data_IF_013226805385
#
_entry.id   IF_013226805385
#
_cell.length_a   1.000
_cell.length_b   1.000
_cell.length_c   1.000
_cell.angle_alpha   90.00
_cell.angle_beta   90.00
_cell.angle_gamma   90.00
#
_symmetry.space_group_name_H-M   'P 1'
#
loop_
_entity.id
_entity.type
_entity.pdbx_description
1 polymer ?
#
# COMPACT_ATOMS: atom_id res chain seq x y z
N UNK A 1 -24.86 11.94 -22.30
CA UNK A 1 -23.91 11.51 -21.37
C UNK A 1 -22.72 12.40 -21.66
N UNK A 2 -22.22 13.02 -21.45
CA UNK A 2 -20.91 13.86 -21.62
C UNK A 2 -20.35 12.10 -21.91
N UNK A 3 -19.47 12.08 -22.57
CA UNK A 3 -17.92 10.88 -22.24
C UNK A 3 -17.07 11.45 -20.87
N UNK A 4 -16.44 10.04 -20.70
CA UNK A 4 -15.71 10.84 -19.40
C UNK A 4 -14.16 11.22 -20.22
N UNK A 5 -13.87 12.39 -19.21
CA UNK A 5 -12.30 13.06 -19.50
C UNK A 5 -11.62 11.98 -18.61
N UNK A 6 -10.93 11.15 -19.67
CA UNK A 6 -9.28 10.51 -18.90
C UNK A 6 -8.35 11.41 -18.33
N UNK A 7 -8.08 11.45 -17.24
CA UNK A 7 -7.04 11.96 -16.83
C UNK A 7 -5.59 11.72 -16.64
N UNK A 8 -5.69 10.71 -16.26
CA UNK A 8 -3.64 9.50 -16.02
C UNK A 8 -5.13 7.74 -16.49
N UNK A 9 -3.84 7.24 -17.12
CA UNK A 9 -3.66 5.71 -17.09
C UNK A 9 -2.63 4.99 -17.00
N UNK A 10 -3.49 4.31 -16.55
CA UNK A 10 -2.18 2.63 -16.20
C UNK A 10 -2.80 1.61 -17.29
N UNK A 11 -1.20 1.61 -17.80
CA UNK A 11 -1.03 0.51 -18.73
C UNK A 11 -0.05 -1.09 -18.59
N UNK A 12 -0.37 -2.02 -18.43
CA UNK A 12 0.54 -3.10 -18.15
C UNK A 12 0.98 -4.11 -19.39
N UNK A 13 1.97 -4.34 -19.92
CA UNK A 13 2.13 -4.99 -21.08
C UNK A 13 1.52 -4.65 -22.31
N UNK A 14 0.99 -3.33 -22.62
CA UNK A 14 0.08 -2.65 -23.16
C UNK A 14 -1.41 -2.95 -22.90
N UNK A 15 -2.13 -3.53 -22.23
CA UNK A 15 -3.32 -3.84 -22.06
C UNK A 15 -3.99 -2.40 -20.53
N UNK A 16 -4.54 -1.81 -21.08
CA UNK A 16 -4.93 -0.95 -19.79
C UNK A 16 -5.77 -1.53 -18.42
N UNK A 17 -5.14 -1.34 -17.50
CA UNK A 17 -5.15 -1.57 -15.88
C UNK A 17 -6.27 -0.79 -15.22
N UNK A 18 -5.94 -0.03 -14.72
CA UNK A 18 -6.67 1.52 -14.63
C UNK A 18 -6.63 2.70 -15.21
N UNK A 19 -7.56 3.52 -14.68
CA UNK A 19 -7.51 4.81 -15.60
C UNK A 19 -8.76 5.59 -14.48
N UNK A 20 -8.18 7.26 -14.22
CA UNK A 20 -8.93 7.56 -13.72
C UNK A 20 -9.52 9.27 -14.16
N UNK A 21 -10.32 9.65 -14.27
CA UNK A 21 -10.89 11.08 -14.64
C UNK A 21 -12.03 11.74 -14.48
N UNK A 22 -12.99 12.50 -15.31
CA UNK A 22 -13.63 13.17 -14.84
C UNK A 22 -15.22 12.88 -15.88
N UNK A 23 -16.13 12.85 -15.41
CA UNK A 23 -17.91 12.39 -15.78
C UNK A 23 -18.19 14.01 -15.20
N UNK A 24 -18.30 15.04 -16.12
CA UNK A 24 -18.76 16.35 -14.83
C UNK A 24 -17.73 16.62 -14.30
N UNK A 25 -18.44 17.27 -13.10
CA UNK A 25 -18.13 17.30 -12.40
C UNK A 25 -17.75 16.32 -11.17
N UNK A 26 -18.52 14.80 -11.75
CA UNK A 26 -18.13 13.48 -10.89
C UNK A 26 -17.03 13.41 -11.13
N UNK A 27 -16.24 12.59 -10.08
CA UNK A 27 -14.57 11.57 -10.28
C UNK A 27 -15.34 10.34 -10.74
N UNK A 28 -14.62 9.60 -11.97
CA UNK A 28 -14.32 8.57 -12.09
C UNK A 28 -13.25 7.60 -12.52
N UNK A 29 -13.16 6.39 -11.67
CA UNK A 29 -11.98 5.76 -11.33
C UNK A 29 -12.70 4.62 -12.07
N UNK A 30 -11.85 3.42 -13.30
CA UNK A 30 -12.03 2.61 -14.08
C UNK A 30 -11.01 1.37 -14.26
N UNK A 31 -11.01 0.04 -13.56
CA UNK A 31 -10.87 -0.94 -13.65
C UNK A 31 -10.89 -1.74 -15.00
N UNK A 32 -10.77 -1.91 -15.86
CA UNK A 32 -11.39 -2.41 -17.28
C UNK A 32 -11.39 -4.23 -17.02
N UNK A 33 -12.41 -5.06 -17.55
CA UNK A 33 -12.99 -5.85 -16.74
C UNK A 33 -13.58 -6.24 -15.40
N UNK A 34 -13.29 -5.32 -14.29
CA UNK A 34 -13.29 -5.61 -13.15
C UNK A 34 -14.46 -4.74 -12.71
N UNK A 35 -14.72 -3.28 -13.04
CA UNK A 35 -16.00 -2.60 -12.48
C UNK A 35 -15.11 -1.08 -12.41
N UNK A 36 -16.24 -0.26 -11.61
CA UNK A 36 -15.90 1.66 -12.45
C UNK A 36 -16.71 2.12 -10.84
N UNK A 37 -15.33 2.67 -10.39
CA UNK A 37 -16.02 3.34 -9.20
C UNK A 37 -16.57 4.99 -9.46
N UNK A 38 -17.52 5.47 -9.46
CA UNK A 38 -17.95 6.98 -9.56
C UNK A 38 -18.20 7.35 -8.13
N UNK A 39 -17.80 9.06 -7.97
CA UNK A 39 -17.76 9.62 -6.63
C UNK A 39 -18.40 11.00 -7.12
N UNK A 40 -19.14 11.82 -6.42
CA UNK A 40 -19.53 12.90 -6.15
C UNK A 40 -19.30 13.68 -5.09
N UNK A 41 -18.04 14.61 -4.85
CA UNK A 41 -17.53 14.80 -4.02
C UNK A 41 -18.10 16.37 -2.99
N UNK A 42 -19.50 16.75 -3.81
CA UNK A 42 -20.20 17.85 -3.21
C UNK A 42 -21.03 17.33 -3.05
N UNK A 43 -22.21 15.91 -3.29
CA UNK A 43 -22.54 15.45 -2.56
C UNK A 43 -22.64 14.57 -1.23
N UNK A 44 -21.35 14.14 -1.42
CA UNK A 44 -20.52 12.92 -0.73
C UNK A 44 -21.23 11.66 -0.88
N UNK A 45 -21.40 11.47 -2.02
CA UNK A 45 -21.59 10.24 -2.47
C UNK A 45 -20.85 9.00 -3.48
N UNK A 46 -21.11 8.02 -3.15
CA UNK A 46 -20.10 7.19 -4.35
C UNK A 46 -21.10 5.92 -4.69
N UNK A 47 -20.84 4.96 -5.54
CA UNK A 47 -21.09 4.32 -6.13
C UNK A 47 -19.75 3.20 -6.71
N UNK A 48 -20.54 1.58 -6.57
CA UNK A 48 -18.80 1.20 -7.65
C UNK A 48 -19.98 -0.10 -8.53
N UNK A 49 -19.36 0.28 -9.99
CA UNK A 49 -20.51 -0.90 -10.79
C UNK A 49 -19.38 -1.85 -11.04
N UNK A 50 -19.90 -3.27 -10.57
CA UNK A 50 -19.09 -3.65 -11.02
C UNK A 50 -18.89 -4.61 -12.48
N UNK A 51 -17.80 -5.06 -13.56
CA UNK A 51 -18.14 -5.03 -14.61
C UNK A 51 -18.62 -6.10 -14.72
N UNK A 52 -19.62 -6.99 -16.03
CA UNK A 52 -20.14 -7.85 -16.39
C UNK A 52 -18.85 -9.28 -16.69
N UNK A 53 -19.56 -9.93 -16.09
CA UNK A 53 -18.23 -11.46 -15.50
C UNK A 53 -17.21 -11.11 -15.04
N UNK A 54 -17.28 -9.82 -14.23
CA UNK A 54 -16.39 -10.15 -13.40
C UNK A 54 -15.74 -11.46 -12.46
N UNK A 55 -14.92 -11.61 -12.06
CA UNK A 55 -14.73 -12.99 -10.67
C UNK A 55 -15.13 -11.66 -9.40
N UNK A 56 -15.70 -12.29 -8.69
CA UNK A 56 -16.47 -11.66 -7.47
C UNK A 56 -14.90 -11.30 -6.47
N UNK A 57 -13.93 -12.22 -6.50
CA UNK A 57 -13.02 -12.25 -5.50
C UNK A 57 -12.10 -10.88 -5.89
N UNK A 58 -12.15 -10.83 -7.34
CA UNK A 58 -11.43 -9.54 -7.67
C UNK A 58 -12.59 -8.62 -7.67
N UNK A 59 -13.50 -8.47 -8.07
CA UNK A 59 -14.65 -7.34 -7.48
C UNK A 59 -14.29 -6.90 -6.07
N UNK A 60 -14.28 -7.96 -5.25
CA UNK A 60 -14.06 -7.27 -3.84
C UNK A 60 -13.05 -6.39 -3.38
N UNK A 61 -11.81 -7.32 -3.81
CA UNK A 61 -10.46 -7.14 -3.53
C UNK A 61 -10.12 -5.73 -3.94
N UNK A 62 -10.60 -5.32 -5.10
CA UNK A 62 -10.57 -3.47 -5.34
C UNK A 62 -11.33 -2.79 -4.83
N UNK A 63 -13.07 -3.29 -4.70
CA UNK A 63 -13.69 -2.38 -3.76
C UNK A 63 -13.05 -2.19 -2.62
N UNK A 64 -12.60 -3.20 -2.00
CA UNK A 64 -12.32 -3.08 -0.26
C UNK A 64 -11.06 -2.13 0.00
N UNK A 65 -9.95 -2.11 -1.12
CA UNK A 65 -8.64 -1.88 -1.26
C UNK A 65 -8.56 -0.93 -1.64
N UNK A 66 -8.50 -0.51 -3.37
CA UNK A 66 -7.90 0.77 -4.06
C UNK A 66 -9.54 1.61 -4.39
N UNK A 67 -10.52 1.04 -4.14
CA UNK A 67 -11.73 1.87 -4.18
C UNK A 67 -12.00 2.39 -2.81
N UNK A 68 -12.01 1.85 -1.83
CA UNK A 68 -11.21 2.76 -0.26
C UNK A 68 -10.69 3.61 -0.11
N UNK A 69 -9.06 3.06 -0.90
CA UNK A 69 -8.02 3.83 -1.02
C UNK A 69 -8.45 5.46 -2.01
N UNK A 70 -8.89 5.12 -2.57
CA UNK A 70 -9.70 6.73 -3.48
C UNK A 70 -10.99 7.34 -2.56
N UNK A 71 -11.42 6.81 -2.22
CA UNK A 71 -12.59 7.40 -1.18
C UNK A 71 -12.04 8.20 0.07
N UNK A 72 -10.95 7.30 0.79
CA UNK A 72 -10.09 7.98 1.52
C UNK A 72 -9.54 9.53 1.06
N UNK A 73 -8.98 9.23 -0.25
CA UNK A 73 -8.30 10.39 -0.56
C UNK A 73 -8.97 11.41 -0.69
N UNK A 74 -10.94 11.73 -1.20
CA UNK A 74 -11.61 12.77 -0.82
C UNK A 74 -12.07 12.83 0.31
N UNK A 75 -11.86 11.88 1.37
CA UNK A 75 -11.91 11.94 2.74
C UNK A 75 -10.81 13.16 3.32
N UNK A 76 -9.96 13.77 2.47
CA UNK A 76 -8.73 14.16 2.76
C UNK A 76 -7.48 13.62 3.68
N UNK A 77 -7.83 12.03 3.51
CA UNK A 77 -6.97 11.11 4.06
C UNK A 77 -5.45 10.73 3.17
N UNK A 78 -4.73 10.30 3.79
CA UNK A 78 -3.56 9.96 3.37
C UNK A 78 -3.59 8.47 3.19
N UNK A 79 -3.12 7.92 1.80
CA UNK A 79 -3.64 6.39 1.66
C UNK A 79 -2.07 6.19 1.02
N UNK A 80 -1.17 5.07 1.07
CA UNK A 80 0.06 4.69 0.22
C UNK A 80 0.12 3.49 -0.03
N UNK A 81 0.43 2.96 -1.33
CA UNK A 81 0.69 2.15 -1.68
C UNK A 81 1.71 1.09 -1.33
N UNK A 82 1.01 0.16 -0.30
CA UNK A 82 2.28 -0.77 0.63
C UNK A 82 1.89 -1.59 1.45
N UNK A 83 2.55 -2.48 2.34
CA UNK A 83 2.06 -3.15 3.30
C UNK A 83 2.37 -3.15 4.60
N UNK A 84 1.97 -3.47 5.86
CA UNK A 84 2.44 -3.18 7.14
C UNK A 84 1.84 -4.51 8.09
N UNK A 85 2.90 -4.63 9.10
CA UNK A 85 2.81 -5.33 10.09
C UNK A 85 2.92 -4.71 11.60
N UNK A 86 2.16 -4.83 12.37
CA UNK A 86 2.48 -4.22 13.74
C UNK A 86 3.28 -5.58 14.24
N UNK A 87 4.17 -5.19 14.75
CA UNK A 87 5.28 -6.01 15.92
C UNK A 87 4.95 -5.56 17.25
N UNK A 88 4.85 -6.41 18.66
CA UNK A 88 4.12 -6.15 19.53
C UNK A 88 3.12 -5.12 19.16
N UNK A 89 2.97 -3.36 20.11
CA UNK A 89 2.17 -2.43 19.99
C UNK A 89 2.23 -1.98 19.04
N UNK A 90 3.20 -1.37 18.08
CA UNK A 90 4.06 -0.70 16.73
C UNK A 90 3.63 -1.00 15.51
N UNK A 91 3.18 -0.43 14.49
CA UNK A 91 3.49 -0.56 13.36
C UNK A 91 4.61 -0.37 12.70
N UNK A 92 5.44 -1.33 11.49
CA UNK A 92 6.15 -1.60 10.44
C UNK A 92 5.79 -1.24 8.98
N UNK A 93 6.00 -0.50 8.23
CA UNK A 93 5.38 -0.23 6.54
C UNK A 93 6.55 -0.48 5.70
N UNK A 94 5.78 -0.80 4.90
CA UNK A 94 6.47 -0.98 3.57
C UNK A 94 6.30 -0.12 2.38
N UNK A 95 6.84 0.38 1.72
CA UNK A 95 6.12 1.60 0.47
C UNK A 95 7.39 1.47 -0.22
N UNK A 96 7.27 1.37 -1.31
CA UNK A 96 7.90 1.41 -2.56
C UNK A 96 7.31 0.94 -3.91
N UNK A 97 8.13 0.04 -5.06
CA UNK A 97 7.14 0.04 -5.97
C UNK A 97 6.62 -1.37 -6.14
N UNK A 98 5.90 -1.44 -7.34
CA UNK A 98 5.16 -2.62 -7.50
C UNK A 98 6.13 -3.81 -7.60
N UNK A 99 6.37 -4.64 -7.49
CA UNK A 99 7.20 -5.82 -7.42
C UNK A 99 8.32 -6.05 -6.46
N UNK A 100 8.86 -4.77 -5.51
CA UNK A 100 9.95 -5.09 -4.48
C UNK A 100 9.52 -5.77 -3.63
N UNK A 101 8.79 -6.79 -3.51
CA UNK A 101 8.28 -7.53 -2.63
C UNK A 101 8.00 -6.99 -0.95
N UNK A 102 6.67 -5.94 -0.92
CA UNK A 102 6.07 -5.27 0.06
C UNK A 102 5.47 -6.51 0.73
N UNK A 103 4.15 -6.87 0.24
CA UNK A 103 3.60 -7.58 0.83
C UNK A 103 3.99 -9.14 0.93
N UNK A 104 5.43 -9.34 0.46
CA UNK A 104 5.58 -10.44 0.80
C UNK A 104 6.75 -10.36 1.73
N UNK A 105 7.13 -9.16 2.18
CA UNK A 105 8.34 -8.94 3.87
C UNK A 105 6.78 -8.60 4.48
N UNK A 106 5.95 -7.75 4.52
CA UNK A 106 4.76 -7.99 5.53
C UNK A 106 4.07 -8.91 5.85
N UNK A 107 3.75 -9.97 4.78
CA UNK A 107 3.68 -11.46 5.58
C UNK A 107 4.52 -12.28 6.35
N UNK A 108 5.49 -12.08 5.81
CA UNK A 108 6.84 -12.51 6.47
C UNK A 108 7.26 -11.73 7.81
N UNK A 109 6.89 -10.69 8.10
CA UNK A 109 6.83 -9.99 9.49
C UNK A 109 6.00 -10.30 10.50
N UNK A 110 4.40 -10.38 9.63
CA UNK A 110 3.47 -11.23 10.91
C UNK A 110 3.33 -12.59 11.31
N UNK A 111 4.18 -13.45 10.58
CA UNK A 111 4.33 -14.35 10.76
C UNK A 111 5.66 -14.83 11.97
N UNK A 112 6.18 -13.98 12.91
CA UNK A 112 7.20 -13.54 13.90
C UNK A 112 6.23 -13.64 15.04
N UNK A 113 7.06 -14.22 16.22
CA UNK A 113 6.40 -14.15 17.48
C UNK A 113 5.96 -12.80 17.64
N UNK A 114 4.72 -12.21 18.34
CA UNK A 114 4.22 -11.16 18.62
C UNK A 114 3.43 -10.54 17.65
N UNK A 115 3.96 -10.87 16.72
CA UNK A 115 3.57 -9.72 15.11
C UNK A 115 2.02 -10.07 15.20
N UNK A 116 1.67 -9.25 13.70
CA UNK A 116 -0.12 -9.50 13.23
C UNK A 116 0.06 -8.49 12.31
N UNK A 117 -0.26 -9.59 10.72
CA UNK A 117 -0.68 -8.22 9.87
C UNK A 117 -1.57 -7.55 9.66
N UNK A 118 -1.59 -6.29 9.18
CA UNK A 118 -2.16 -5.32 9.45
C UNK A 118 -2.79 -4.48 7.99
N UNK A 119 -1.65 -4.58 6.71
CA UNK A 119 -2.40 -4.11 5.63
C UNK A 119 -1.15 -4.58 4.41
N UNK A 120 -1.72 -4.75 3.31
CA UNK A 120 -1.30 -5.22 1.97
C UNK A 120 -2.29 -4.20 0.99
N UNK A 121 -1.19 -3.82 -0.21
CA UNK A 121 -1.49 -2.76 -1.27
C UNK A 121 -2.02 -1.72 -0.91
N UNK A 122 -2.74 -1.38 0.26
CA UNK A 122 -3.05 -0.03 0.39
C UNK A 122 -2.69 0.07 1.66
N UNK A 123 -1.96 1.10 2.23
CA UNK A 123 -1.75 1.76 3.92
C UNK A 123 -2.47 3.14 4.34
N UNK A 124 -3.33 2.92 4.87
CA UNK A 124 -4.46 4.19 5.53
C UNK A 124 -3.23 4.69 6.72
N UNK A 125 -3.18 5.33 6.04
CA UNK A 125 -2.31 6.74 7.53
C UNK A 125 -3.55 7.59 7.96
N UNK A 126 -3.18 7.43 9.45
CA UNK A 126 -4.14 8.85 9.90
C UNK A 126 -3.40 9.26 11.47
N UNK A 127 -3.12 10.67 11.22
CA UNK A 127 -2.58 11.60 11.70
C UNK A 127 -3.89 11.93 13.22
N UNK A 128 -3.20 11.39 14.30
CA UNK A 128 -3.98 11.25 15.63
C UNK A 128 -3.31 11.61 17.14
N UNK A 129 -3.74 13.06 17.22
CA UNK A 129 -2.98 13.16 18.96
C UNK A 129 -0.99 13.32 18.92
N UNK A 130 -0.62 14.25 18.07
CA UNK A 130 0.46 14.11 17.20
C UNK A 130 1.43 13.27 16.49
N UNK A 131 1.03 12.04 16.52
CA UNK A 131 1.48 10.50 16.00
C UNK A 131 0.79 9.99 14.83
N UNK A 132 1.66 9.25 14.16
CA UNK A 132 1.17 8.81 13.16
C UNK A 132 0.30 7.19 13.51
N UNK A 133 -0.56 6.71 12.98
CA UNK A 133 -0.78 5.35 13.08
C UNK A 133 -1.48 4.93 11.20
N UNK A 134 -0.95 3.62 11.25
CA UNK A 134 -1.48 2.72 10.05
C UNK A 134 -3.11 2.13 10.69
N UNK A 135 -4.29 1.94 9.83
CA UNK A 135 -5.54 1.72 10.08
C UNK A 135 -4.96 0.30 9.07
N UNK A 136 -6.00 -0.71 9.70
CA UNK A 136 -5.94 -2.21 8.73
C UNK A 136 -6.73 -2.03 7.33
N UNK A 137 -6.32 -2.39 6.56
CA UNK A 137 -7.31 -2.10 5.06
C UNK A 137 -7.44 -3.23 4.29
N UNK A 138 -6.59 -4.44 4.97
CA UNK A 138 -7.10 -6.07 4.66
C UNK A 138 -6.48 -7.11 5.83
N UNK A 139 -7.31 -8.08 5.29
CA UNK A 139 -7.34 -9.40 6.46
C UNK A 139 -6.60 -10.42 6.21
N UNK A 140 -5.96 -10.64 4.56
CA UNK A 140 -5.44 -11.23 4.39
C UNK A 140 -4.47 -10.90 3.52
N UNK A 141 -3.18 -11.35 3.55
CA UNK A 141 -1.99 -11.43 2.61
C UNK A 141 -2.12 -12.13 1.57
N UNK A 142 -1.93 -10.75 -0.06
CA UNK A 142 -1.77 -11.45 -1.21
C UNK A 142 -0.58 -11.52 -2.00
N UNK A 143 -0.27 -13.24 -1.97
CA UNK A 143 1.02 -13.69 -2.02
C UNK A 143 1.19 -14.43 -3.68
N UNK A 144 2.42 -14.22 -4.28
CA UNK A 144 3.12 -14.78 -5.63
C UNK A 144 3.21 -16.22 -5.27
N UNK A 145 3.12 -16.86 -6.26
CA UNK A 145 3.13 -18.29 -6.17
C UNK A 145 4.82 -18.75 -5.11
N UNK A 146 6.12 -18.13 -5.84
CA UNK A 146 6.99 -17.90 -5.11
C UNK A 146 7.31 -18.14 -3.22
N UNK A 147 6.48 -16.87 -2.91
CA UNK A 147 5.91 -16.11 -1.94
C UNK A 147 5.33 -17.59 -1.09
N UNK A 148 4.40 -18.13 -1.60
CA UNK A 148 3.81 -19.18 -1.10
C UNK A 148 4.52 -20.46 -0.75
N UNK A 149 5.71 -20.71 -1.79
CA UNK A 149 6.56 -21.96 -1.80
C UNK A 149 7.04 -20.85 -0.29
N UNK A 150 7.91 -20.49 -0.53
CA UNK A 150 8.84 -20.08 0.84
C UNK A 150 8.55 -19.79 2.34
N UNK A 151 6.89 -19.84 2.58
CA UNK A 151 6.06 -19.64 3.55
C UNK A 151 5.30 -21.07 3.49
N UNK A 152 5.60 -22.45 2.64
CA UNK A 152 5.26 -23.42 2.58
C UNK A 152 3.84 -23.83 2.54
N UNK A 153 2.92 -22.91 2.06
CA UNK A 153 1.80 -22.23 1.75
C UNK A 153 1.21 -23.36 0.71
N UNK A 154 -0.59 -23.59 0.11
CA UNK A 154 -0.89 -23.96 -0.81
C UNK A 154 -0.36 -23.35 -1.80
N UNK A 155 -0.49 -23.85 -2.98
CA UNK A 155 0.14 -23.66 -4.60
C UNK A 155 -0.73 -22.20 -4.51
N UNK A 156 -0.43 -21.39 -5.30
CA UNK A 156 -1.51 -20.88 -6.41
C UNK A 156 -1.10 -20.67 -7.50
N UNK A 157 -1.78 -20.05 -8.68
CA UNK A 157 -1.58 -20.11 -10.15
C UNK A 157 -0.94 -18.86 -10.17
N UNK A 158 -1.58 -17.74 -9.23
CA UNK A 158 -1.22 -15.86 -9.67
C UNK A 158 -1.01 -16.07 -8.02
N UNK A 159 -0.92 -14.18 -8.51
CA UNK A 159 -1.28 -13.30 -7.03
C UNK A 159 -2.44 -13.76 -5.86
N UNK A 160 -2.24 -14.71 -5.14
CA UNK A 160 -3.66 -15.04 -4.28
C UNK A 160 -3.38 -15.01 -2.82
N UNK A 161 -4.87 -15.27 -2.33
CA UNK A 161 -5.33 -14.83 -0.97
C UNK A 161 -4.37 -15.69 -0.07
N UNK A 162 -3.76 -15.39 1.18
CA UNK A 162 -3.59 -16.39 2.09
C UNK A 162 -3.65 -15.73 3.72
N UNK A 163 -4.43 -16.26 4.25
CA UNK A 163 -4.87 -16.05 5.86
C UNK A 163 -3.23 -16.15 6.55
N UNK A 164 -3.08 -14.40 7.31
CA UNK A 164 -1.89 -14.47 8.00
C UNK A 164 -1.91 -15.32 9.51
N UNK A 165 -0.80 -15.36 10.20
CA UNK A 165 -1.27 -16.21 11.76
C UNK A 165 -2.19 -15.14 13.00
N UNK A 166 -2.44 -14.03 12.10
CA UNK A 166 -2.81 -13.02 12.95
C UNK A 166 -3.31 -11.74 12.28
N UNK A 167 -3.83 -11.08 12.46
CA UNK A 167 -4.70 -9.42 11.99
C UNK A 167 -4.62 -8.80 13.03
N UNK A 168 -3.99 -8.01 13.10
CA UNK A 168 -4.29 -6.22 13.54
C UNK A 168 -5.68 -5.43 12.93
N UNK A 169 -6.45 -4.20 14.29
CA UNK A 169 -6.96 -3.35 13.37
C UNK A 169 -6.13 -2.15 12.98
N UNK A 170 -5.44 -2.09 13.86
CA UNK A 170 -4.40 -0.64 13.61
C UNK A 170 -3.11 -0.44 14.64
N UNK A 171 -2.65 0.30 14.57
CA UNK A 171 -1.01 0.63 15.60
C UNK A 171 -0.50 2.08 14.65
N UNK A 172 0.29 2.24 15.79
CA UNK A 172 1.03 3.76 15.83
C UNK A 172 2.30 3.15 14.89
N UNK A 173 2.25 4.10 13.70
CA UNK A 173 3.57 4.14 13.03
C UNK A 173 4.86 4.35 13.82
N UNK A 174 5.64 3.22 13.75
CA UNK A 174 7.37 3.54 14.64
C UNK A 174 8.50 3.45 13.31
N UNK A 175 7.73 2.98 12.22
CA UNK A 175 9.24 2.43 11.08
C UNK A 175 8.30 2.32 9.63
N UNK A 176 8.96 2.90 9.13
CA UNK A 176 8.94 3.09 7.40
C UNK A 176 10.03 2.83 6.31
N UNK A 177 9.74 1.49 5.98
CA UNK A 177 10.73 0.84 5.06
C UNK A 177 10.25 1.10 3.61
N UNK A 178 11.65 1.63 2.32
CA UNK A 178 11.32 1.12 1.19
C UNK A 178 12.52 0.34 1.17
N UNK A 179 12.03 -1.25 0.57
CA UNK A 179 12.37 -2.55 0.11
C UNK A 179 12.66 -1.80 -1.43
N UNK A 180 13.87 -2.49 -1.56
CA UNK A 180 14.89 -2.53 -3.13
C UNK A 180 15.56 -3.88 -2.89
N UNK A 181 15.34 -4.50 -4.39
CA UNK A 181 16.55 -5.92 -4.85
C UNK A 181 17.25 -4.81 -5.30
N UNK A 182 18.61 -5.73 -4.55
CA UNK A 182 20.18 -5.30 -4.97
C UNK A 182 20.96 -6.67 -5.42
N UNK A 183 22.19 -6.41 -6.13
CA UNK A 183 22.97 -7.54 -6.30
C UNK A 183 23.70 -7.34 -4.58
N UNK A 184 23.34 -7.84 -3.63
CA UNK A 184 24.15 -7.44 -2.36
C UNK A 184 24.42 -9.04 -1.80
N UNK A 185 25.32 -9.00 -0.84
CA UNK A 185 25.61 -10.67 -0.51
C UNK A 185 24.74 -10.91 1.42
N UNK A 186 24.13 -9.26 1.50
CA UNK A 186 23.35 -9.26 2.69
C UNK A 186 22.58 -7.82 2.64
N UNK A 187 21.62 -8.11 3.40
CA UNK A 187 20.70 -6.75 3.20
C UNK A 187 21.56 -5.86 4.39
N UNK A 188 20.96 -4.32 3.50
CA UNK A 188 21.13 -3.14 4.28
C UNK A 188 20.38 -2.37 4.84
N UNK A 189 20.10 -1.87 5.68
CA UNK A 189 19.29 -0.97 6.01
C UNK A 189 20.26 0.70 5.94
N UNK A 190 19.83 1.77 5.10
CA UNK A 190 19.90 3.08 5.05
C UNK A 190 18.90 4.21 5.45
N UNK A 191 19.25 5.49 6.15
CA UNK A 191 18.08 6.34 6.61
C UNK A 191 18.21 7.10 5.93
N UNK A 192 17.16 7.13 5.31
CA UNK A 192 16.52 8.46 4.22
C UNK A 192 15.85 9.58 4.58
N UNK A 193 16.49 10.71 4.08
CA UNK A 193 16.59 12.07 4.52
C UNK A 193 15.79 13.15 3.57
N UNK A 194 15.33 13.85 3.94
CA UNK A 194 15.27 15.10 2.90
C UNK A 194 14.52 15.21 1.41
N UNK A 195 14.62 15.56 0.00
CA UNK A 195 14.48 15.07 -0.68
C UNK A 195 14.39 13.94 -1.16
N UNK A 196 14.94 12.84 -0.76
CA UNK A 196 15.05 11.29 -1.07
C UNK A 196 13.88 10.62 0.05
N UNK A 197 13.04 11.17 0.72
CA UNK A 197 12.03 10.47 1.49
C UNK A 197 10.78 10.98 0.62
N UNK A 198 10.55 12.44 0.36
CA UNK A 198 9.61 12.33 -0.94
C UNK A 198 9.86 12.15 -2.54
N UNK A 199 10.78 11.92 -2.66
CA UNK A 199 10.94 10.70 -4.03
C UNK A 199 10.60 9.17 -4.00
N UNK A 200 10.57 8.97 -2.43
CA UNK A 200 10.08 7.43 -2.18
C UNK A 200 8.78 7.63 -2.10
N UNK A 201 7.83 8.52 -1.28
CA UNK A 201 6.40 8.74 -0.76
C UNK A 201 5.46 9.00 -1.73
N UNK A 202 5.93 9.98 -2.46
CA UNK A 202 4.63 10.33 -3.68
C UNK A 202 4.38 9.70 -4.70
N UNK A 203 5.22 8.87 -5.61
CA UNK A 203 4.83 7.61 -6.39
C UNK A 203 3.88 7.09 -5.68
N UNK A 204 4.21 6.61 -4.34
CA UNK A 204 3.17 5.84 -3.54
C UNK A 204 1.90 6.32 -3.52
N UNK A 205 1.31 7.41 -3.48
CA UNK A 205 0.36 8.24 -3.08
C UNK A 205 -0.90 7.71 -3.31
N UNK A 206 -2.09 7.17 -3.18
CA UNK A 206 -3.35 6.67 -3.93
C UNK A 206 -4.04 8.27 -3.98
N UNK A 207 -4.18 8.42 -5.51
CA UNK A 207 -4.29 9.74 -5.89
C UNK A 207 -5.85 9.60 -6.14
N UNK A 208 -7.44 9.94 -6.12
CA UNK A 208 -8.64 10.27 -6.76
C UNK A 208 -8.54 11.70 -7.87
N UNK A 209 -8.08 12.81 -7.28
CA UNK A 209 -7.98 14.25 -7.43
C UNK A 209 -6.56 14.81 -8.12
N UNK A 210 -6.32 14.71 -9.37
CA UNK A 210 -5.05 14.62 -9.80
C UNK A 210 -4.86 15.71 -10.42
N UNK A 211 -5.88 16.61 -10.86
CA UNK A 211 -5.94 17.86 -11.36
C UNK A 211 -6.55 19.11 -10.12
N UNK A 212 -6.46 19.13 -9.19
CA UNK A 212 -6.48 20.62 -8.08
C UNK A 212 -5.25 20.38 -7.23
N UNK A 213 -4.54 22.05 -7.42
CA UNK A 213 -3.72 22.17 -6.90
C UNK A 213 -3.92 22.44 -5.71
N UNK A 214 -4.76 22.95 -5.23
CA UNK A 214 -5.13 23.00 -3.54
C UNK A 214 -5.10 21.32 -2.80
N UNK A 215 -5.44 20.25 -3.48
CA UNK A 215 -5.66 19.28 -3.45
C UNK A 215 -3.55 18.35 -3.00
N UNK A 216 -3.17 18.65 -4.37
CA UNK A 216 -1.80 18.51 -4.12
C UNK A 216 -0.94 19.37 -3.26
N UNK A 217 -1.37 20.40 -2.76
CA UNK A 217 -0.44 21.34 -1.34
C UNK A 217 -1.00 20.52 0.17
N UNK A 218 -1.98 19.86 0.18
CA UNK A 218 -2.44 19.09 1.38
C UNK A 218 -1.75 17.84 1.49
N UNK A 219 -1.72 17.65 0.47
CA UNK A 219 -0.76 15.93 0.04
C UNK A 219 0.75 16.03 0.35
N UNK A 220 1.00 17.39 0.09
CA UNK A 220 2.71 17.28 0.55
C UNK A 220 2.76 17.44 1.84
N UNK A 221 1.69 18.26 2.48
CA UNK A 221 1.67 18.59 3.92
C UNK A 221 1.28 17.29 4.73
N UNK A 222 0.69 16.46 4.11
CA UNK A 222 0.21 15.30 5.04
C UNK A 222 1.31 14.47 4.68
N UNK A 223 2.46 14.58 3.41
CA UNK A 223 3.86 13.79 3.60
C UNK A 223 4.62 14.30 4.24
N UNK A 224 5.36 15.68 4.50
CA UNK A 224 6.03 16.42 5.19
C UNK A 224 5.86 15.78 6.85
N UNK A 225 4.25 15.93 7.08
CA UNK A 225 4.23 15.38 8.65
C UNK A 225 4.78 13.83 8.76
N UNK A 226 4.30 12.82 8.13
CA UNK A 226 4.69 11.30 8.10
C UNK A 226 6.13 11.09 8.49
N UNK A 227 6.78 12.21 7.04
CA UNK A 227 8.44 12.54 6.97
C UNK A 227 9.19 12.89 8.62
N UNK A 228 8.48 13.16 9.13
CA UNK A 228 8.68 14.38 9.73
C UNK A 228 8.68 13.56 11.88
N UNK A 229 7.66 13.06 11.63
CA UNK A 229 6.78 12.05 12.45
C UNK A 229 7.86 10.59 12.79
N UNK A 230 7.76 10.07 11.19
CA UNK A 230 8.54 8.60 11.64
C UNK A 230 9.68 8.24 10.76
N UNK A 231 10.72 7.77 11.27
CA UNK A 231 12.12 7.40 10.70
C UNK A 231 11.78 6.24 8.96
N UNK A 232 12.54 7.29 8.29
CA UNK A 232 12.35 5.91 6.97
C UNK A 232 13.98 6.00 6.55
N UNK A 233 13.75 4.43 5.82
CA UNK A 233 14.74 4.18 5.83
C UNK A 233 14.92 2.83 4.27
N UNK A 234 16.10 3.28 4.19
CA UNK A 234 16.15 2.26 2.20
C UNK A 234 16.36 0.95 2.91
N UNK A 235 15.86 -0.14 2.34
CA UNK A 235 16.52 -1.48 2.64
C UNK A 235 16.62 -1.87 1.38
N UNK A 236 18.12 -2.11 0.71
CA UNK A 236 18.89 -3.48 -0.15
C UNK A 236 18.66 -4.75 0.19
N UNK A 237 17.80 -5.25 -0.35
CA UNK A 237 18.52 -6.73 -0.29
C UNK A 237 18.23 -7.83 -1.09
N UNK A 238 18.83 -9.12 -1.14
CA UNK A 238 18.55 -10.26 -2.32
C UNK A 238 17.37 -10.26 -2.65
N UNK A 239 17.16 -10.85 -3.60
CA UNK A 239 15.93 -11.04 -4.70
C UNK A 239 15.26 -12.89 -3.16
N UNK A 240 16.60 -13.98 -3.20
CA UNK A 240 16.23 -14.87 -3.23
C UNK A 240 15.54 -15.03 -1.49
N UNK A 241 14.39 -15.55 -1.35
CA UNK A 241 13.50 -16.10 -0.58
C UNK A 241 13.80 -16.68 0.80
N UNK A 242 15.10 -17.43 0.45
CA UNK A 242 15.57 -18.45 1.64
C UNK A 242 16.04 -17.22 2.20
N UNK A 243 17.01 -16.28 1.98
CA UNK A 243 17.52 -14.86 2.75
C UNK A 243 16.53 -14.02 3.19
N UNK A 244 14.99 -14.30 3.05
CA UNK A 244 14.01 -13.05 3.59
C UNK A 244 14.19 -12.78 5.38
N UNK A 245 14.62 -14.02 6.04
CA UNK A 245 15.00 -13.74 7.12
C UNK A 245 15.70 -12.70 7.66
N UNK A 246 17.10 -13.08 6.97
CA UNK A 246 18.20 -11.83 7.52
C UNK A 246 17.64 -10.32 7.14
N UNK A 247 16.51 -9.97 6.39
CA UNK A 247 15.77 -8.92 6.08
C UNK A 247 14.93 -8.83 7.15
N UNK A 248 14.19 -9.32 7.69
CA UNK A 248 13.21 -9.55 8.78
C UNK A 248 14.10 -9.34 10.17
N UNK A 249 15.15 -10.17 10.45
CA UNK A 249 15.91 -9.74 11.52
C UNK A 249 16.49 -7.95 11.49
N UNK A 250 17.44 -8.06 10.13
CA UNK A 250 17.77 -6.78 10.80
C UNK A 250 17.14 -5.44 11.12
N UNK A 251 15.41 -5.10 10.24
CA UNK A 251 14.33 -4.34 10.34
C UNK A 251 13.90 -4.79 11.83
N UNK A 252 13.83 -5.65 12.57
CA UNK A 252 13.46 -5.99 13.58
C UNK A 252 14.15 -5.23 15.02
N UNK A 253 15.85 -5.78 14.49
CA UNK A 253 16.70 -5.21 15.33
C UNK A 253 16.87 -3.10 15.54
N UNK A 254 16.51 -3.40 13.76
CA UNK A 254 16.43 -2.00 13.92
C UNK A 254 15.35 -1.14 14.74
N UNK A 255 13.83 -1.81 14.54
CA UNK A 255 12.81 -1.22 15.51
C UNK A 255 13.31 -1.35 17.09
N UNK A 256 13.70 -2.19 17.41
CA UNK A 256 14.02 -2.03 18.51
C UNK A 256 15.23 -1.33 18.90
N UNK A 257 16.60 -0.80 18.32
CA UNK A 257 17.03 0.27 18.67
C UNK A 257 16.23 1.64 18.32
N UNK A 258 15.24 1.63 17.97
CA UNK A 258 14.37 3.04 17.87
C UNK A 258 13.16 3.10 19.20
N UNK A 259 13.04 2.06 19.68
CA UNK A 259 11.81 2.17 20.86
C UNK A 259 13.19 2.94 21.74
#
# INVERSE_FOLDING_TARGET
MTPPLWLSEYAENGELRFRIGREGDRLIADWPGVGTLRADPQRGTSSFEAAPGAESEIVAKVETSLARALLRHLEAKLTLHGAAAQIGDVAVAMVGRSGDGKSTFAAALARRPRAAFLADDTLAIEFQDGGVFVKATEHVSWLLPDARAAFNLPPGEYKSAASPPRVAEGAPLRLLVVPAFGDVQRPTLERIRGVAVLAGLVPAVVRFVIDDPAVQMREIEQLERLASAVPIYSLVRPRALERLGESIDLTLDLLERLA
#
